data_IF_124362992267
#
_entry.id   IF_124362992267
#
_cell.length_a   1.000
_cell.length_b   1.000
_cell.length_c   1.000
_cell.angle_alpha   90.00
_cell.angle_beta   90.00
_cell.angle_gamma   90.00
#
_symmetry.space_group_name_H-M   'P 1'
#
loop_
_entity.id
_entity.type
_entity.pdbx_description
1 polymer ?
#
# COMPACT_ATOMS: atom_id res chain seq x y z
N UNK A 1 21.43 -7.36 -6.16
CA UNK A 1 21.96 -5.94 -5.09
C UNK A 1 22.62 -6.58 -4.23
N UNK A 2 23.56 -5.72 -3.39
CA UNK A 2 24.18 -6.04 -2.09
C UNK A 2 23.99 -4.95 -1.53
N UNK A 3 23.56 -4.99 -0.27
CA UNK A 3 23.35 -3.95 0.66
C UNK A 3 24.84 -3.52 1.00
N UNK A 4 25.75 -4.39 1.10
CA UNK A 4 27.25 -3.94 2.20
C UNK A 4 27.41 -2.70 1.43
N UNK A 5 28.09 -3.40 0.05
CA UNK A 5 28.13 -2.65 -1.14
C UNK A 5 27.77 -1.31 -1.58
N UNK A 6 26.68 -1.68 -1.47
CA UNK A 6 25.95 -0.10 -1.89
C UNK A 6 25.75 1.24 -1.14
N UNK A 7 26.10 0.72 0.24
CA UNK A 7 26.15 1.51 1.35
C UNK A 7 27.19 1.53 1.98
N UNK A 8 28.51 0.94 1.26
CA UNK A 8 29.52 1.11 1.78
C UNK A 8 30.53 2.61 1.97
N UNK A 9 30.90 3.13 3.15
CA UNK A 9 31.38 3.48 3.95
C UNK A 9 30.14 5.29 4.34
N UNK A 10 28.90 5.09 4.01
CA UNK A 10 27.94 5.86 4.52
C UNK A 10 27.84 6.01 5.73
N UNK A 11 27.64 7.66 6.40
CA UNK A 11 27.13 7.31 8.26
C UNK A 11 25.84 7.84 7.84
N UNK A 12 25.71 8.50 7.30
CA UNK A 12 24.25 9.02 7.73
C UNK A 12 22.95 8.65 6.02
N UNK A 13 22.48 7.74 6.85
CA UNK A 13 21.21 6.76 5.80
C UNK A 13 20.05 7.39 5.99
N UNK A 14 19.21 7.57 4.70
CA UNK A 14 18.01 8.24 5.31
C UNK A 14 16.95 6.92 4.74
N UNK A 15 15.54 6.88 4.41
CA UNK A 15 14.71 6.09 4.60
C UNK A 15 13.50 6.46 4.18
N UNK A 16 12.58 6.46 3.42
CA UNK A 16 11.17 6.56 3.32
C UNK A 16 10.42 5.50 2.29
N UNK A 17 9.26 5.38 2.38
CA UNK A 17 8.24 5.20 1.38
C UNK A 17 7.16 6.17 0.74
N UNK A 18 6.41 5.38 0.69
CA UNK A 18 5.00 6.78 0.35
C UNK A 18 4.24 7.46 1.38
N UNK A 19 3.78 8.13 0.78
CA UNK A 19 2.30 9.26 1.69
C UNK A 19 1.57 7.99 1.86
N UNK A 20 0.88 8.53 2.97
CA UNK A 20 -0.37 7.40 3.83
C UNK A 20 0.75 6.06 3.49
N UNK A 21 1.40 5.62 4.23
CA UNK A 21 1.96 4.13 4.03
C UNK A 21 0.90 2.93 5.15
N UNK A 22 1.13 2.21 4.38
CA UNK A 22 0.32 0.87 4.71
C UNK A 22 1.42 -0.13 5.12
N UNK A 23 0.77 -1.21 5.33
CA UNK A 23 1.80 -2.58 6.08
C UNK A 23 3.27 -2.89 5.19
N UNK A 24 2.86 -2.23 4.07
CA UNK A 24 4.08 -3.33 3.33
C UNK A 24 4.94 -1.94 3.12
N UNK A 25 4.93 -0.84 3.12
CA UNK A 25 5.26 0.61 3.82
C UNK A 25 6.20 0.67 4.43
N UNK A 26 5.72 0.35 5.73
CA UNK A 26 6.08 0.57 7.46
C UNK A 26 7.24 -0.62 7.37
N UNK A 27 6.65 -1.91 7.08
CA UNK A 27 7.38 -2.85 7.06
C UNK A 27 8.78 -3.08 6.64
N UNK A 28 8.66 -2.68 5.03
CA UNK A 28 9.29 -2.49 4.14
C UNK A 28 10.93 -1.58 4.79
N UNK A 29 10.75 -0.15 5.34
CA UNK A 29 10.98 0.51 5.88
C UNK A 29 11.95 0.19 7.22
N UNK A 30 10.92 -0.26 8.17
CA UNK A 30 11.28 -1.04 9.72
C UNK A 30 12.07 -1.72 9.22
N UNK A 31 12.19 -2.88 8.54
CA UNK A 31 12.93 -3.86 8.45
C UNK A 31 13.99 -3.77 7.86
N UNK A 32 14.68 -2.81 6.70
CA UNK A 32 15.87 -1.96 6.34
C UNK A 32 16.16 -1.06 7.07
N UNK A 33 15.85 -0.36 8.23
CA UNK A 33 16.35 0.12 9.26
C UNK A 33 17.12 -0.44 10.23
N UNK A 34 16.45 -1.45 10.83
CA UNK A 34 17.20 -2.36 11.85
C UNK A 34 18.45 -3.44 11.05
N UNK A 35 18.06 -3.79 9.71
CA UNK A 35 19.15 -4.55 9.25
C UNK A 35 20.47 -3.88 8.71
N UNK A 36 20.26 -2.44 8.46
CA UNK A 36 21.08 -1.63 8.13
C UNK A 36 21.94 -1.51 9.55
N UNK A 37 21.53 -0.96 10.64
CA UNK A 37 21.76 -0.60 11.48
C UNK A 37 22.64 -2.01 12.14
N UNK A 38 22.43 -3.15 11.95
CA UNK A 38 23.44 -4.50 12.35
C UNK A 38 24.38 -4.25 11.03
N UNK A 39 24.00 -4.38 9.87
CA UNK A 39 24.81 -4.59 8.45
C UNK A 39 26.21 -3.29 8.80
N UNK A 40 25.25 -1.98 9.38
CA UNK A 40 26.73 -0.90 9.23
C UNK A 40 27.07 -0.14 10.82
N UNK A 41 27.00 -0.73 12.05
CA UNK A 41 26.61 -0.26 13.19
C UNK A 41 27.10 1.18 13.23
N UNK A 42 28.22 1.55 12.55
CA UNK A 42 28.49 2.87 12.53
C UNK A 42 27.67 4.29 11.69
N UNK A 43 27.08 3.70 11.38
CA UNK A 43 26.26 4.40 10.66
C UNK A 43 24.38 5.04 11.34
N UNK A 44 24.42 5.94 10.79
CA UNK A 44 22.47 6.98 11.19
C UNK A 44 21.80 6.35 10.28
N UNK A 45 20.72 5.39 10.51
CA UNK A 45 19.79 4.89 10.02
C UNK A 45 18.55 5.75 10.60
N UNK A 46 17.78 6.90 9.62
CA UNK A 46 16.36 6.96 9.96
C UNK A 46 15.61 6.79 8.79
N UNK A 47 14.73 6.55 9.58
CA UNK A 47 13.23 6.55 8.91
C UNK A 47 12.19 7.70 8.52
N UNK A 48 11.82 8.15 7.38
CA UNK A 48 11.10 9.24 6.94
C UNK A 48 9.57 8.86 6.23
N UNK A 49 8.77 8.89 7.26
CA UNK A 49 7.42 8.92 6.73
C UNK A 49 6.33 9.11 7.37
N UNK A 50 5.09 9.78 6.56
CA UNK A 50 3.99 9.79 7.27
C UNK A 50 3.41 9.24 8.71
N UNK A 51 2.79 9.81 9.67
CA UNK A 51 2.90 8.70 10.74
C UNK A 51 1.64 7.13 10.38
N UNK A 52 2.22 6.25 10.60
CA UNK A 52 1.82 5.14 9.84
C UNK A 52 0.11 4.85 11.15
N UNK A 53 -0.23 3.87 10.39
CA UNK A 53 -1.68 3.54 11.66
C UNK A 53 -1.19 3.09 13.20
N UNK A 54 -1.83 3.49 14.19
CA UNK A 54 -1.86 2.45 15.47
C UNK A 54 -1.89 1.38 15.34
N UNK A 55 -2.61 0.22 14.29
CA UNK A 55 -2.08 -1.28 14.16
C UNK A 55 -0.84 -1.63 13.86
N UNK A 56 -0.16 -1.01 13.54
CA UNK A 56 1.75 -1.11 13.28
C UNK A 56 2.08 -0.74 14.29
N UNK A 57 1.77 -0.42 15.58
CA UNK A 57 2.16 -0.21 16.65
C UNK A 57 3.55 -1.32 17.37
N UNK A 58 3.11 -2.15 17.51
CA UNK A 58 4.12 -3.27 17.36
C UNK A 58 4.67 -3.45 17.09
N UNK A 59 5.83 -3.14 15.98
CA UNK A 59 6.49 -3.10 15.14
C UNK A 59 7.67 -2.10 16.17
N UNK A 60 8.78 -2.87 15.98
CA UNK A 60 10.24 -2.36 16.49
C UNK A 60 10.17 -1.35 15.33
N UNK A 61 10.69 -0.05 16.11
CA UNK A 61 10.65 1.01 15.30
C UNK A 61 9.78 2.24 15.01
N UNK A 62 8.59 1.34 15.38
CA UNK A 62 7.77 2.40 15.43
C UNK A 62 7.72 3.62 15.89
N UNK A 63 8.01 3.74 16.75
CA UNK A 63 7.92 4.92 17.68
C UNK A 63 9.61 6.07 17.52
N UNK A 64 10.45 5.49 16.95
CA UNK A 64 11.20 6.25 16.22
C UNK A 64 11.03 6.71 14.54
N UNK A 65 10.50 6.70 13.80
CA UNK A 65 9.80 7.05 12.42
C UNK A 65 10.14 9.15 12.49
N UNK A 66 10.44 9.40 11.90
CA UNK A 66 10.19 10.91 12.04
C UNK A 66 9.61 11.43 10.70
N UNK A 67 8.16 12.22 11.50
CA UNK A 67 7.17 12.51 10.70
C UNK A 67 7.71 13.71 10.21
N UNK A 68 8.49 14.36 10.41
CA UNK A 68 8.53 16.03 10.27
C UNK A 68 10.44 15.65 9.58
N UNK A 69 10.18 16.66 8.30
CA UNK A 69 11.36 16.54 7.55
C UNK A 69 12.09 17.90 7.40
N UNK A 70 12.89 18.64 8.95
CA UNK A 70 13.51 19.87 8.89
C UNK A 70 14.32 19.87 7.84
N UNK A 71 15.20 20.99 7.24
CA UNK A 71 16.42 21.08 6.92
C UNK A 71 17.58 20.30 7.64
N UNK A 72 18.44 19.68 6.84
CA UNK A 72 19.34 19.15 6.84
C UNK A 72 20.24 18.68 6.16
N UNK A 73 22.06 18.48 6.27
CA UNK A 73 22.72 17.95 5.72
C UNK A 73 22.08 17.19 4.98
N UNK A 74 22.86 17.10 3.58
CA UNK A 74 22.47 15.60 2.75
C UNK A 74 22.83 14.12 3.34
N UNK A 75 22.11 13.14 2.95
CA UNK A 75 22.50 11.96 3.19
C UNK A 75 23.20 11.27 2.21
N UNK A 76 24.22 10.31 2.92
CA UNK A 76 24.96 9.72 2.28
C UNK A 76 24.49 8.43 1.19
N UNK A 77 23.47 7.73 1.92
CA UNK A 77 22.64 7.11 0.45
C UNK A 77 21.20 7.29 1.11
N UNK A 78 20.30 7.38 -0.12
CA UNK A 78 18.63 7.49 0.91
C UNK A 78 18.19 6.17 -0.14
N UNK A 79 17.26 5.88 0.88
CA UNK A 79 16.26 5.10 -0.20
C UNK A 79 14.95 5.12 -0.08
N UNK A 80 14.12 5.15 -1.43
CA UNK A 80 12.84 4.84 -1.49
C UNK A 80 12.23 3.86 -1.55
N UNK A 81 10.99 3.03 -0.86
CA UNK A 81 10.94 2.39 -0.57
C UNK A 81 9.28 2.26 -0.64
N UNK A 82 9.19 1.14 -1.67
CA UNK A 82 7.70 0.66 -1.86
C UNK A 82 7.08 1.80 -3.13
N UNK A 83 7.47 2.48 -3.52
CA UNK A 83 7.14 3.76 -4.21
C UNK A 83 8.00 4.38 -5.58
N UNK A 84 7.25 4.75 -6.22
CA UNK A 84 8.37 6.34 -7.20
C UNK A 84 8.32 7.02 -5.93
N UNK A 85 9.33 8.14 -6.27
CA UNK A 85 10.42 9.02 -5.49
C UNK A 85 9.48 9.90 -5.82
N UNK A 86 8.18 10.52 -6.39
CA UNK A 86 7.50 11.64 -6.94
C UNK A 86 5.92 11.32 -5.24
N UNK A 87 6.09 9.88 -4.53
CA UNK A 87 5.35 9.46 -3.86
C UNK A 87 5.85 9.86 -1.93
N UNK A 88 6.98 10.16 -2.09
CA UNK A 88 7.66 10.71 -0.53
C UNK A 88 6.79 11.59 -0.12
N UNK A 89 6.04 12.14 -0.38
CA UNK A 89 5.94 13.60 0.37
C UNK A 89 7.26 14.44 0.76
N UNK A 90 7.01 15.01 1.68
CA UNK A 90 8.28 16.21 2.25
C UNK A 90 9.56 15.01 2.32
N UNK A 91 9.63 14.20 2.23
CA UNK A 91 10.85 13.83 2.54
C UNK A 91 11.55 13.30 1.02
N UNK A 92 10.30 14.08 0.28
CA UNK A 92 10.93 13.16 -1.52
C UNK A 92 12.65 14.73 -1.48
N UNK A 93 12.85 15.78 -1.02
CA UNK A 93 13.97 16.35 -0.67
C UNK A 93 15.07 15.84 -0.76
N UNK A 94 14.85 14.90 0.56
CA UNK A 94 15.79 14.28 1.44
C UNK A 94 16.79 13.58 -0.03
N UNK A 95 15.47 12.34 -0.68
CA UNK A 95 15.53 11.66 -1.58
C UNK A 95 16.69 12.29 -2.99
N UNK A 96 15.73 13.47 -3.24
CA UNK A 96 16.57 14.25 -4.39
C UNK A 96 18.06 14.82 -3.91
N UNK A 97 18.02 15.36 -2.88
CA UNK A 97 19.39 15.69 -2.19
C UNK A 97 20.54 15.05 -1.94
N UNK A 98 20.62 13.50 -1.67
CA UNK A 98 21.24 12.73 -1.51
C UNK A 98 22.60 12.03 -2.44
N UNK A 99 23.45 11.91 -2.24
CA UNK A 99 24.61 11.64 -2.64
C UNK A 99 24.15 10.37 -3.45
N UNK A 100 23.60 9.56 -3.46
CA UNK A 100 23.39 8.20 -3.45
C UNK A 100 21.80 7.86 -3.38
N UNK A 101 21.24 7.37 -4.58
CA UNK A 101 19.89 7.22 -4.28
C UNK A 101 19.50 5.95 -4.56
N UNK A 102 18.60 4.84 -4.30
CA UNK A 102 18.09 3.73 -3.89
C UNK A 102 16.78 3.34 -3.94
N UNK A 103 16.53 2.54 -5.19
CA UNK A 103 14.98 2.68 -5.23
C UNK A 103 14.71 1.21 -4.84
N UNK A 104 13.80 0.37 -3.90
CA UNK A 104 13.47 -0.66 -4.16
C UNK A 104 11.71 -0.80 -3.64
N UNK A 105 11.25 -1.82 -5.23
CA UNK A 105 9.77 -1.61 -5.37
C UNK A 105 9.51 -2.60 -6.02
N UNK A 106 8.08 -2.89 -5.52
CA UNK A 106 7.27 -4.00 -6.74
C UNK A 106 6.01 -3.71 -7.83
N UNK A 107 6.16 -2.32 -7.54
CA UNK A 107 4.78 -1.61 -8.60
C UNK A 107 5.37 -1.63 -9.78
N UNK A 108 4.14 -2.08 -10.56
CA UNK A 108 4.65 -2.19 -12.36
C UNK A 108 4.53 -0.73 -12.98
N UNK A 109 4.31 -0.11 -12.19
CA UNK A 109 4.41 1.26 -12.78
C UNK A 109 5.20 2.78 -12.44
N UNK A 110 6.28 1.60 -11.82
CA UNK A 110 7.43 2.06 -11.50
C UNK A 110 8.89 1.69 -11.79
N UNK A 111 9.64 2.70 -12.78
CA UNK A 111 10.38 2.99 -13.82
C UNK A 111 11.63 2.78 -13.51
N UNK A 112 11.63 2.99 -12.01
CA UNK A 112 12.71 3.46 -11.03
C UNK A 112 13.10 4.75 -11.11
N UNK A 113 13.55 5.33 -9.79
CA UNK A 113 14.02 7.10 -9.37
C UNK A 113 15.10 6.92 -8.77
N UNK A 114 15.93 6.15 -8.77
CA UNK A 114 17.35 6.16 -8.18
C UNK A 114 18.49 6.18 -8.77
N UNK A 115 19.55 5.69 -8.34
CA UNK A 115 20.68 5.81 -9.02
C UNK A 115 20.99 4.00 -9.58
N UNK A 116 20.18 3.34 -8.34
CA UNK A 116 20.25 1.90 -8.17
C UNK A 116 18.72 1.52 -7.90
N UNK A 117 18.60 0.53 -9.15
CA UNK A 117 16.80 0.90 -8.84
C UNK A 117 16.59 -1.13 -8.96
N UNK A 118 15.56 -1.50 -7.72
CA UNK A 118 15.65 -3.22 -7.80
C UNK A 118 14.01 -2.86 -7.75
N UNK A 119 13.09 -3.01 -9.02
CA UNK A 119 11.72 -3.01 -9.06
C UNK A 119 11.79 -4.56 -9.88
N UNK A 120 10.34 -5.33 -8.78
CA UNK A 120 10.47 -6.36 -9.20
C UNK A 120 8.99 -6.91 -9.04
N UNK A 121 8.10 -6.45 -10.07
CA UNK A 121 6.84 -6.16 -10.37
C UNK A 121 6.11 -7.47 -10.40
N UNK A 122 6.90 -8.73 -10.42
CA UNK A 122 6.40 -10.09 -10.16
C UNK A 122 6.36 -10.71 -9.13
N UNK A 123 7.06 -9.58 -7.66
CA UNK A 123 7.08 -10.15 -7.04
C UNK A 123 5.85 -9.55 -5.52
N UNK A 124 5.46 -10.25 -4.84
CA UNK A 124 4.25 -9.88 -4.09
C UNK A 124 4.16 -8.66 -2.90
N UNK A 125 5.10 -8.14 -3.00
CA UNK A 125 5.38 -7.35 -2.13
C UNK A 125 6.81 -6.59 -1.84
N UNK A 126 7.06 -5.27 -1.74
CA UNK A 126 8.22 -4.27 -1.26
C UNK A 126 9.30 -5.09 -0.65
N UNK A 127 8.77 -5.28 1.08
CA UNK A 127 9.11 -6.64 1.64
C UNK A 127 9.72 -7.69 1.27
N UNK A 128 9.26 -8.43 0.23
CA UNK A 128 9.65 -9.48 0.21
C UNK A 128 10.63 -9.66 -0.93
N UNK A 129 10.53 -8.09 -1.82
CA UNK A 129 11.73 -7.87 -2.36
C UNK A 129 13.31 -7.59 -1.86
N UNK A 130 12.76 -7.09 -0.69
CA UNK A 130 13.65 -6.60 0.14
C UNK A 130 14.46 -8.11 0.92
N UNK A 131 13.66 -8.62 1.20
CA UNK A 131 14.19 -9.97 1.88
C UNK A 131 14.78 -11.26 1.02
N UNK A 132 14.74 -11.17 0.00
CA UNK A 132 15.35 -11.71 -1.21
C UNK A 132 16.96 -10.89 -1.35
N UNK A 133 17.17 -10.12 -0.68
CA UNK A 133 18.46 -8.99 -1.18
C UNK A 133 19.17 -9.20 0.60
N UNK A 134 18.15 -9.53 1.61
CA UNK A 134 19.21 -10.00 3.01
C UNK A 134 19.84 -10.68 3.39
N UNK A 135 20.75 -10.68 3.61
CA UNK A 135 21.69 -12.18 4.49
C UNK A 135 20.81 -12.54 5.76
N UNK A 136 20.46 -13.56 5.32
CA UNK A 136 19.65 -14.64 6.45
C UNK A 136 20.19 -14.48 7.93
N UNK A 137 21.42 -14.54 7.83
CA UNK A 137 22.02 -14.83 9.47
C UNK A 137 21.84 -13.63 10.06
N UNK A 138 21.78 -11.73 9.62
CA UNK A 138 21.45 -10.83 10.13
C UNK A 138 19.79 -10.60 10.21
N UNK A 139 18.89 -11.10 10.12
CA UNK A 139 17.50 -11.39 10.07
C UNK A 139 17.44 -11.68 11.62
N UNK A 140 16.79 -11.58 12.26
CA UNK A 140 16.58 -11.61 13.74
C UNK A 140 14.61 -11.52 13.93
N UNK A 141 14.31 -11.95 14.75
CA UNK A 141 12.48 -12.23 15.41
C UNK A 141 12.19 -10.42 14.89
N UNK A 142 12.55 -8.96 15.33
CA UNK A 142 12.09 -7.67 14.95
C UNK A 142 12.03 -7.71 13.70
N UNK A 143 13.39 -7.67 12.74
CA UNK A 143 12.91 -7.81 11.28
C UNK A 143 12.15 -8.27 11.00
N UNK A 144 12.03 -9.95 10.92
CA UNK A 144 11.02 -11.04 10.70
C UNK A 144 9.92 -10.70 10.65
N UNK A 145 9.32 -10.18 11.96
CA UNK A 145 8.43 -9.52 11.92
C UNK A 145 7.66 -8.05 11.01
N UNK A 146 8.55 -7.44 11.23
CA UNK A 146 8.35 -6.03 9.90
C UNK A 146 7.99 -6.84 8.55
N UNK A 147 9.40 -7.42 7.88
CA UNK A 147 8.88 -8.36 7.06
C UNK A 147 7.69 -9.25 6.65
N UNK A 148 7.14 -9.79 7.47
CA UNK A 148 5.81 -10.49 7.44
C UNK A 148 4.97 -9.88 7.11
N UNK A 149 4.82 -8.94 8.16
CA UNK A 149 3.47 -7.17 8.47
C UNK A 149 3.31 -6.93 6.71
N UNK A 150 4.55 -6.66 5.87
CA UNK A 150 4.18 -6.11 4.64
C UNK A 150 3.66 -7.35 3.87
N UNK A 151 4.17 -8.20 4.02
CA UNK A 151 4.05 -9.72 2.83
C UNK A 151 2.80 -9.75 3.12
N UNK A 152 2.08 -9.99 4.29
CA UNK A 152 0.50 -10.29 4.85
C UNK A 152 -0.46 -9.01 3.99
N UNK A 153 0.26 -7.93 4.08
CA UNK A 153 -0.63 -6.36 3.68
C UNK A 153 -0.88 -6.47 2.10
N UNK A 154 0.02 -6.91 1.87
CA UNK A 154 0.16 -6.41 0.21
C UNK A 154 -0.53 -8.17 -0.53
N UNK A 155 -0.25 -9.43 -0.16
CA UNK A 155 -0.95 -10.63 -0.57
C UNK A 155 -2.32 -10.84 -0.23
N UNK A 156 -2.70 -9.66 0.78
CA UNK A 156 -3.96 -9.95 1.40
C UNK A 156 -3.95 -11.44 2.18
N UNK A 157 -3.00 -11.76 3.29
CA UNK A 157 -2.97 -12.68 3.91
C UNK A 157 -2.95 -14.04 2.61
N UNK A 158 -2.08 -13.58 1.69
CA UNK A 158 -2.08 -14.92 0.47
C UNK A 158 -3.10 -15.15 0.10
N UNK A 159 -4.43 -14.39 -0.36
CA UNK A 159 -5.21 -14.41 -1.06
C UNK A 159 -5.12 -14.01 -1.99
N UNK A 160 -4.21 -12.94 -2.68
CA UNK A 160 -4.23 -12.86 -4.00
C UNK A 160 -3.55 -13.25 -5.01
N UNK A 161 -3.23 -12.63 -6.24
CA UNK A 161 -2.66 -14.05 -7.47
C UNK A 161 -1.25 -13.42 -7.06
N UNK A 162 -1.01 -12.21 -6.39
CA UNK A 162 0.59 -11.59 -6.70
C UNK A 162 1.55 -13.01 -5.77
N UNK A 163 0.82 -13.42 -4.93
CA UNK A 163 1.10 -14.71 -4.03
C UNK A 163 1.56 -16.10 -4.99
N UNK A 164 2.75 -16.13 -4.74
CA UNK A 164 3.93 -16.97 -5.54
C UNK A 164 4.38 -18.22 -4.34
N UNK A 165 4.88 -19.54 -4.70
CA UNK A 165 5.22 -20.47 -3.77
C UNK A 165 6.68 -19.63 -3.35
N UNK A 166 7.27 -18.57 -3.72
CA UNK A 166 8.27 -18.32 -3.17
C UNK A 166 8.18 -17.31 -2.05
N UNK A 167 6.52 -16.39 -1.95
CA UNK A 167 6.56 -15.82 -1.08
C UNK A 167 6.12 -17.04 0.26
N UNK A 168 5.75 -18.01 -0.31
CA UNK A 168 5.15 -18.45 0.96
C UNK A 168 6.33 -19.44 1.85
N UNK A 169 7.07 -19.78 0.59
CA UNK A 169 8.56 -19.73 1.43
C UNK A 169 9.15 -18.67 2.28
N UNK A 170 9.39 -17.60 2.45
CA UNK A 170 10.13 -16.24 2.54
C UNK A 170 8.89 -16.17 4.05
N UNK A 171 7.59 -16.62 3.61
CA UNK A 171 6.49 -16.45 5.04
C UNK A 171 7.15 -17.30 5.97
N UNK A 172 7.15 -18.55 5.50
CA UNK A 172 7.57 -19.92 6.47
C UNK A 172 8.96 -19.84 6.69
N UNK A 173 9.73 -19.16 6.41
CA UNK A 173 11.49 -18.35 6.81
C UNK A 173 10.40 -17.45 8.18
N UNK A 174 9.92 -16.57 7.71
CA UNK A 174 10.00 -15.23 8.63
C UNK A 174 9.12 -16.39 10.16
N UNK A 175 7.91 -16.77 10.23
CA UNK A 175 7.23 -17.12 10.55
C UNK A 175 8.35 -18.14 11.99
N UNK A 176 9.61 -18.46 11.09
CA UNK A 176 10.48 -19.93 12.09
C UNK A 176 11.31 -19.50 13.18
N UNK A 177 11.10 -18.09 13.18
CA UNK A 177 11.66 -16.68 14.38
C UNK A 177 10.90 -16.85 15.22
N UNK A 178 9.05 -17.37 15.53
CA UNK A 178 8.52 -17.44 16.73
C UNK A 178 7.85 -16.58 17.59
N UNK A 179 7.59 -15.55 16.57
CA UNK A 179 6.82 -14.35 16.78
C UNK A 179 5.08 -14.68 16.58
N UNK A 180 4.48 -14.18 17.10
CA UNK A 180 3.06 -14.52 17.12
C UNK A 180 2.12 -13.78 15.47
N UNK A 181 2.53 -14.75 14.64
CA UNK A 181 1.84 -14.26 13.06
C UNK A 181 0.53 -14.41 12.72
N UNK A 182 0.10 -14.92 13.67
CA UNK A 182 -1.98 -14.93 13.71
C UNK A 182 -2.28 -14.21 14.35
N UNK A 183 -1.31 -13.80 15.62
CA UNK A 183 -2.35 -12.31 16.27
C UNK A 183 -1.73 -10.84 15.83
N UNK A 184 -0.46 -10.83 14.84
CA UNK A 184 -0.10 -10.04 13.81
C UNK A 184 -1.45 -9.46 12.56
N UNK A 185 -1.83 -11.17 11.50
CA UNK A 185 -2.95 -10.89 11.05
C UNK A 185 -4.23 -10.93 11.87
N UNK A 186 -4.38 -11.00 12.47
CA UNK A 186 -6.03 -10.52 13.66
C UNK A 186 -6.01 -9.31 13.71
N UNK A 187 -4.82 -8.25 13.87
CA UNK A 187 -5.07 -7.13 15.32
C UNK A 187 -4.51 -6.46 13.92
N UNK A 188 -3.72 -6.67 12.83
CA UNK A 188 -3.06 -5.30 11.90
C UNK A 188 -4.10 -6.00 10.42
N UNK A 189 -4.73 -6.85 9.87
CA UNK A 189 -5.56 -7.05 8.96
C UNK A 189 -6.91 -7.21 8.93
N UNK A 190 -7.63 -7.84 10.17
CA UNK A 190 -8.85 -8.00 10.21
C UNK A 190 -9.94 -7.30 10.75
N UNK A 191 -8.66 -6.77 12.52
CA UNK A 191 -10.08 -6.05 13.43
C UNK A 191 -10.02 -5.04 12.75
N UNK A 192 -11.32 -4.36 13.58
CA UNK A 192 -11.73 -3.09 12.46
C UNK A 192 -12.75 -2.46 14.35
N UNK A 193 -12.41 -1.40 13.89
CA UNK A 193 -13.30 -0.71 15.13
C UNK A 193 -14.41 -0.64 14.98
N UNK A 194 -15.18 -0.54 16.08
CA UNK A 194 -16.95 -0.21 16.24
C UNK A 194 -17.43 0.26 15.37
N UNK A 195 -16.58 1.65 14.77
CA UNK A 195 -17.28 2.75 13.92
C UNK A 195 -16.53 2.11 12.50
N UNK A 196 -15.63 1.90 12.24
CA UNK A 196 -15.03 1.12 10.95
C UNK A 196 -15.93 -0.12 10.53
N UNK A 197 -16.45 -0.76 11.29
CA UNK A 197 -17.61 -1.91 11.45
C UNK A 197 -19.30 -1.37 11.31
N UNK A 198 -19.89 -0.35 11.81
CA UNK A 198 -21.35 0.71 12.12
C UNK A 198 -21.47 1.06 10.23
N UNK A 199 -19.94 1.69 10.17
CA UNK A 199 -20.03 2.65 8.44
C UNK A 199 -19.72 1.64 7.41
N UNK A 200 -19.16 0.59 7.24
CA UNK A 200 -19.06 -0.38 6.67
C UNK A 200 -20.29 -1.41 6.79
N UNK A 201 -20.99 -1.65 7.69
CA UNK A 201 -22.46 -1.92 7.57
C UNK A 201 -23.01 -0.69 6.68
N UNK A 202 -23.55 -0.05 7.11
CA UNK A 202 -24.23 0.69 6.54
C UNK A 202 -23.87 0.85 4.64
N UNK A 203 -22.83 1.13 4.28
CA UNK A 203 -22.37 1.48 3.20
C UNK A 203 -22.65 -0.12 2.31
N UNK A 204 -22.59 -1.62 3.07
CA UNK A 204 -22.95 -2.63 2.47
C UNK A 204 -24.34 -2.57 1.93
N UNK A 205 -25.32 -2.64 3.10
CA UNK A 205 -26.94 -2.63 2.92
C UNK A 205 -27.56 -1.67 2.43
N UNK A 206 -26.46 0.05 1.71
CA UNK A 206 -26.76 0.80 0.91
C UNK A 206 -26.50 0.96 -0.37
N UNK A 207 -25.93 -0.18 -0.63
CA UNK A 207 -25.07 -0.81 -2.02
C UNK A 207 -26.30 -1.09 -2.94
N UNK A 208 -26.16 -0.75 -3.87
CA UNK A 208 -26.61 -0.65 -4.73
C UNK A 208 -25.93 -1.86 -6.62
N UNK A 209 -26.81 -2.76 -7.01
CA UNK A 209 -26.22 -3.24 -7.80
C UNK A 209 -26.55 -3.24 -9.45
N UNK A 210 -25.61 -2.91 -10.10
CA UNK A 210 -26.08 -2.49 -11.60
C UNK A 210 -25.84 -3.48 -12.99
N UNK A 211 -25.94 -3.13 -14.23
CA UNK A 211 -25.53 -4.40 -14.85
C UNK A 211 -25.28 -5.83 -14.75
N UNK A 212 -27.07 -6.08 -14.62
CA UNK A 212 -27.27 -7.40 -14.47
C UNK A 212 -27.19 -7.61 -13.27
N UNK A 213 -26.55 -6.94 -12.42
CA UNK A 213 -26.36 -7.77 -10.87
C UNK A 213 -24.50 -7.83 -10.89
N UNK A 214 -23.59 -7.36 -11.99
CA UNK A 214 -21.89 -8.20 -12.17
C UNK A 214 -21.39 -6.31 -11.38
N UNK A 215 -22.37 -5.33 -11.51
CA UNK A 215 -21.62 -3.73 -10.89
C UNK A 215 -22.22 -3.59 -9.83
N UNK A 216 -21.32 -3.09 -8.54
CA UNK A 216 -22.04 -2.95 -7.79
C UNK A 216 -21.14 -1.54 -7.18
N UNK A 217 -21.86 -0.53 -6.62
CA UNK A 217 -21.47 0.35 -6.47
C UNK A 217 -22.21 1.08 -4.93
N UNK A 218 -21.61 1.58 -3.87
CA UNK A 218 -21.56 2.27 -2.68
C UNK A 218 -21.17 3.73 -2.23
N UNK A 219 -21.75 4.47 -1.72
CA UNK A 219 -21.30 5.31 -1.88
C UNK A 219 -21.28 6.19 0.05
N UNK A 220 -20.08 6.62 0.96
CA UNK A 220 -20.30 7.47 1.69
C UNK A 220 -20.60 8.51 1.78
N UNK A 221 -21.93 9.91 2.21
CA UNK A 221 -21.86 11.20 1.89
C UNK A 221 -21.05 12.03 2.99
N UNK A 222 -20.89 13.27 3.05
CA UNK A 222 -20.05 14.36 4.08
C UNK A 222 -21.18 13.90 5.30
N UNK A 223 -22.34 14.06 5.09
CA UNK A 223 -23.29 13.53 6.27
C UNK A 223 -23.01 12.71 7.18
N UNK A 224 -23.06 11.74 6.66
CA UNK A 224 -23.04 9.84 6.79
C UNK A 224 -21.47 10.07 7.76
N UNK A 225 -20.81 10.71 7.56
CA UNK A 225 -19.32 10.65 7.89
C UNK A 225 -19.15 11.96 9.45
N UNK A 226 -19.86 12.55 9.07
CA UNK A 226 -20.54 13.28 10.25
C UNK A 226 -21.03 13.12 10.97
N UNK A 227 -21.85 12.58 10.92
CA UNK A 227 -22.52 11.60 12.12
C UNK A 227 -22.10 10.82 12.68
N UNK A 228 -20.91 10.00 11.68
CA UNK A 228 -20.22 8.96 12.74
C UNK A 228 -18.79 9.55 13.12
N UNK A 229 -18.80 10.77 12.96
CA UNK A 229 -17.25 11.46 13.18
C UNK A 229 -15.83 10.69 12.75
N UNK A 230 -16.80 10.08 11.36
CA UNK A 230 -15.26 8.93 10.40
C UNK A 230 -14.85 10.16 9.76
N UNK A 231 -13.13 9.75 9.76
CA UNK A 231 -12.43 10.06 8.87
C UNK A 231 -12.04 8.87 7.25
N UNK A 232 -11.39 9.63 6.30
CA UNK A 232 -11.18 8.84 5.37
C UNK A 232 -10.66 7.27 5.69
N UNK A 233 -9.52 7.06 6.17
CA UNK A 233 -8.78 5.80 7.20
C UNK A 233 -9.95 4.81 7.53
N UNK A 234 -11.32 5.28 7.80
CA UNK A 234 -12.31 4.47 8.74
C UNK A 234 -13.50 3.76 7.88
N UNK A 235 -13.16 4.22 6.07
CA UNK A 235 -13.94 3.93 5.06
C UNK A 235 -13.03 2.71 4.58
N UNK A 236 -11.48 2.18 4.76
CA UNK A 236 -10.89 1.37 4.43
C UNK A 236 -11.39 -0.12 4.25
N UNK A 237 -11.01 -0.73 3.23
CA UNK A 237 -11.86 -2.46 3.42
C UNK A 237 -13.23 -2.41 2.58
N UNK A 238 -14.09 -1.41 2.93
CA UNK A 238 -15.48 -1.05 2.54
C UNK A 238 -15.60 -1.51 0.65
N UNK A 239 -14.90 -1.61 0.07
CA UNK A 239 -15.11 -1.52 -1.42
C UNK A 239 -14.15 -3.40 -1.92
N UNK A 240 -13.41 -3.27 -0.91
CA UNK A 240 -13.00 -5.10 -0.90
C UNK A 240 -14.09 -6.26 -0.05
N UNK A 241 -14.75 -5.48 0.88
CA UNK A 241 -16.15 -6.01 0.71
C UNK A 241 -17.10 -6.11 0.16
N UNK A 242 -17.46 -5.14 -0.55
CA UNK A 242 -18.41 -5.39 -2.14
C UNK A 242 -17.91 -6.23 -3.02
N UNK A 243 -16.84 -6.09 -3.50
CA UNK A 243 -16.04 -7.00 -4.30
C UNK A 243 -16.65 -8.47 -3.74
N UNK A 244 -16.33 -8.85 -3.24
CA UNK A 244 -16.34 -10.43 -2.07
C UNK A 244 -17.76 -10.81 -2.25
N UNK A 245 -19.06 -9.78 -2.54
CA UNK A 245 -20.15 -10.76 -3.17
C UNK A 245 -20.12 -11.26 -3.82
N UNK A 246 -20.58 -12.87 -4.04
CA UNK A 246 -20.87 -13.59 -5.23
C UNK A 246 -21.27 -13.20 -6.10
N UNK A 247 -20.70 -13.36 -8.02
CA UNK A 247 -21.41 -12.39 -8.66
C UNK A 247 -20.81 -11.03 -9.27
N UNK A 248 -20.21 -10.14 -8.49
CA UNK A 248 -19.53 -8.95 -8.34
C UNK A 248 -18.20 -9.65 -9.63
N UNK A 249 -18.44 -8.71 -10.43
CA UNK A 249 -17.12 -8.45 -11.76
C UNK A 249 -16.35 -6.98 -11.05
N UNK A 250 -16.78 -6.08 -10.83
CA UNK A 250 -16.23 -4.75 -10.16
C UNK A 250 -17.27 -4.30 -9.16
N UNK A 251 -16.41 -3.46 -7.92
CA UNK A 251 -16.91 -3.10 -6.94
C UNK A 251 -16.35 -1.50 -6.60
N UNK A 252 -17.20 -0.62 -7.05
CA UNK A 252 -16.50 1.06 -6.92
C UNK A 252 -17.64 1.39 -5.80
N UNK A 253 -16.56 2.22 -4.95
CA UNK A 253 -16.65 2.63 -3.19
C UNK A 253 -16.70 4.23 -3.61
N UNK A 254 -17.51 5.14 -3.46
CA UNK A 254 -17.50 6.86 -2.78
C UNK A 254 -17.56 7.28 -2.12
N UNK A 255 -16.78 8.17 -1.54
CA UNK A 255 -16.88 9.11 -0.60
C UNK A 255 -16.81 10.23 -0.55
N UNK A 256 -17.78 11.36 -0.12
CA UNK A 256 -17.24 13.06 -0.68
C UNK A 256 -16.13 13.60 0.66
N UNK A 257 -15.46 13.88 -0.28
CA UNK A 257 -14.04 14.69 -0.13
C UNK A 257 -14.44 16.11 -0.30
N UNK A 258 -15.50 16.75 -1.19
CA UNK A 258 -15.97 18.27 -1.36
C UNK A 258 -17.21 18.58 -1.86
N UNK A 259 -17.70 19.85 -1.81
CA UNK A 259 -18.60 19.83 -2.49
C UNK A 259 -18.68 19.39 -4.25
N UNK A 260 -19.30 18.54 -4.56
CA UNK A 260 -19.53 17.46 -5.95
C UNK A 260 -18.31 17.22 -6.20
N UNK A 261 -17.21 16.64 -5.35
CA UNK A 261 -16.17 15.88 -5.31
C UNK A 261 -15.99 14.73 -4.59
N UNK A 262 -15.93 13.25 -5.14
CA UNK A 262 -15.79 12.12 -4.73
C UNK A 262 -14.55 11.38 -4.75
N UNK A 263 -13.67 11.09 -3.91
CA UNK A 263 -12.68 9.96 -3.64
C UNK A 263 -13.55 8.59 -4.43
N UNK A 264 -12.73 8.30 -5.47
CA UNK A 264 -13.42 7.02 -5.86
C UNK A 264 -12.09 5.49 -5.89
N UNK A 265 -12.86 4.87 -4.80
CA UNK A 265 -12.16 3.40 -5.43
C UNK A 265 -12.59 2.36 -6.17
N UNK A 266 -11.98 1.60 -6.65
CA UNK A 266 -12.60 0.43 -7.42
C UNK A 266 -11.53 -0.91 -7.41
N UNK A 267 -12.52 -1.94 -6.86
CA UNK A 267 -12.07 -3.24 -7.23
C UNK A 267 -12.29 -4.28 -8.23
N UNK A 268 -11.82 -5.02 -8.73
CA UNK A 268 -12.32 -6.10 -9.64
C UNK A 268 -11.94 -7.19 -9.58
N UNK A 269 -13.07 -8.66 -10.28
CA UNK A 269 -12.31 -9.89 -9.89
C UNK A 269 -11.51 -10.01 -11.52
N UNK A 270 -12.11 -11.10 -12.24
CA UNK A 270 -11.07 -11.54 -13.27
C UNK A 270 -11.51 -10.75 -14.56
N UNK A 271 -12.44 -9.57 -14.51
CA UNK A 271 -13.11 -9.32 -15.97
C UNK A 271 -13.26 -7.92 -16.49
N UNK A 272 -12.57 -6.40 -15.83
CA UNK A 272 -12.47 -5.58 -15.75
C UNK A 272 -11.24 -4.97 -15.61
N UNK A 273 -10.40 -4.46 -16.09
CA UNK A 273 -9.46 -4.08 -15.94
C UNK A 273 -9.79 -2.01 -15.83
N UNK A 274 -9.61 -2.02 -13.49
CA UNK A 274 -9.87 -0.57 -13.19
C UNK A 274 -8.50 0.26 -12.96
N UNK A 275 -7.79 0.17 -13.91
CA UNK A 275 -6.64 0.92 -13.24
C UNK A 275 -6.92 2.04 -15.08
N UNK A 276 -7.15 1.19 -15.87
CA UNK A 276 -7.73 1.57 -17.29
C UNK A 276 -9.00 3.13 -17.07
N UNK A 277 -9.89 2.31 -16.09
CA UNK A 277 -10.87 3.43 -15.88
C UNK A 277 -10.55 4.58 -14.78
N UNK A 278 -9.79 4.12 -14.20
CA UNK A 278 -9.17 5.25 -13.10
C UNK A 278 -8.13 6.21 -13.81
N UNK A 279 -7.13 6.30 -14.97
CA UNK A 279 -6.41 6.84 -15.68
C UNK A 279 -7.24 7.69 -16.18
N UNK A 280 -8.27 7.48 -16.85
CA UNK A 280 -9.13 8.01 -17.66
C UNK A 280 -9.43 9.06 -16.79
N UNK A 281 -9.95 9.03 -16.15
CA UNK A 281 -10.59 10.07 -14.85
C UNK A 281 -9.19 10.80 -14.20
N UNK A 282 -7.53 10.82 -14.35
CA UNK A 282 -6.56 11.32 -14.24
C UNK A 282 -6.22 10.73 -12.60
N UNK A 283 -6.68 9.58 -12.23
CA UNK A 283 -6.24 8.57 -11.16
C UNK A 283 -5.22 7.33 -12.02
N UNK A 284 -5.14 6.54 -11.01
CA UNK A 284 -4.29 5.46 -11.28
C UNK A 284 -4.15 4.27 -10.42
N UNK A 285 -3.57 3.41 -10.66
CA UNK A 285 -3.83 1.73 -9.70
C UNK A 285 -3.28 0.47 -10.64
N UNK A 286 -3.23 -0.62 -10.30
CA UNK A 286 -3.04 -1.65 -10.85
C UNK A 286 -4.71 -2.18 -11.54
N UNK A 287 -4.42 -3.34 -12.24
CA UNK A 287 -5.77 -4.04 -13.10
C UNK A 287 -6.65 -4.10 -12.27
N UNK A 288 -6.67 -5.05 -10.83
CA UNK A 288 -7.35 -5.16 -10.33
C UNK A 288 -8.21 -4.46 -8.54
N UNK A 289 -7.26 -3.24 -9.38
CA UNK A 289 -7.24 -2.22 -7.46
C UNK A 289 -6.99 -0.58 -8.10
N UNK A 290 -7.45 0.29 -7.94
CA UNK A 290 -7.65 1.73 -8.83
C UNK A 290 -8.27 2.77 -8.05
N UNK A 291 -7.81 3.85 -8.06
CA UNK A 291 -8.61 4.83 -7.48
C UNK A 291 -8.17 6.16 -8.21
N UNK A 292 -9.47 7.38 -8.21
CA UNK A 292 -9.56 8.55 -9.21
C UNK A 292 -10.13 9.49 -7.87
N UNK A 293 -10.26 10.84 -8.12
CA UNK A 293 -10.89 11.81 -8.14
C UNK A 293 -11.68 12.21 -9.02
N UNK A 294 -13.06 12.45 -8.79
CA UNK A 294 -14.23 12.81 -9.55
C UNK A 294 -15.39 13.67 -9.27
N UNK A 295 -15.55 14.98 -10.39
CA UNK A 295 -16.26 16.00 -9.97
C UNK A 295 -17.49 15.66 -10.48
N UNK A 296 -19.07 15.84 -9.84
CA UNK A 296 -20.27 15.94 -10.38
C UNK A 296 -20.82 15.53 -9.07
N UNK A 297 -22.52 14.88 -9.74
CA UNK A 297 -23.09 14.85 -8.79
C UNK A 297 -22.95 13.44 -8.78
N UNK A 298 -23.42 12.31 -7.26
CA UNK A 298 -22.87 11.40 -7.46
C UNK A 298 -23.30 10.33 -8.53
N UNK A 299 -24.61 11.24 -9.04
CA UNK A 299 -24.98 10.31 -10.73
C UNK A 299 -24.37 10.21 -11.71
N UNK A 300 -23.23 11.71 -11.87
CA UNK A 300 -22.95 11.73 -13.01
C UNK A 300 -21.62 10.93 -12.42
N UNK A 301 -21.08 11.21 -11.69
CA UNK A 301 -19.53 9.64 -11.18
C UNK A 301 -19.89 8.57 -11.45
N UNK A 302 -21.17 7.60 -10.88
CA UNK A 302 -21.61 6.45 -11.48
C UNK A 302 -21.83 5.62 -12.38
N UNK A 303 -22.39 7.01 -13.37
CA UNK A 303 -22.89 7.03 -14.40
C UNK A 303 -21.52 7.16 -15.62
N UNK A 304 -20.57 7.55 -15.20
CA UNK A 304 -19.41 7.89 -15.83
C UNK A 304 -18.13 6.11 -15.25
N UNK A 305 -18.62 6.00 -14.43
CA UNK A 305 -17.39 4.70 -13.77
C UNK A 305 -18.56 3.51 -14.68
N UNK A 306 -19.89 3.51 -14.65
CA UNK A 306 -20.30 2.16 -15.60
C UNK A 306 -20.13 2.25 -17.02
N UNK A 307 -19.85 3.27 -17.70
CA UNK A 307 -19.90 3.58 -18.94
C UNK A 307 -18.24 3.09 -19.23
N UNK A 308 -17.23 3.66 -18.59
CA UNK A 308 -16.09 2.98 -19.14
C UNK A 308 -16.04 1.90 -18.09
N UNK A 309 -15.98 1.21 -16.99
CA UNK A 309 -16.21 -0.08 -16.84
C UNK A 309 -16.57 -1.31 -17.83
N UNK A 310 -17.95 -0.68 -18.67
CA UNK A 310 -18.52 -1.52 -19.78
C UNK A 310 -17.35 -1.84 -20.65
N UNK A 311 -16.64 -0.54 -21.67
CA UNK A 311 -15.50 -0.43 -22.36
C UNK A 311 -14.33 -1.59 -21.66
N UNK A 312 -14.07 -0.95 -20.34
CA UNK A 312 -12.72 -1.80 -20.09
C UNK A 312 -13.04 -3.18 -19.97
N UNK A 313 -14.41 -3.81 -19.98
CA UNK A 313 -14.64 -5.61 -20.19
C UNK A 313 -14.78 -5.65 -21.71
N UNK A 314 -15.39 -4.81 -22.27
CA UNK A 314 -15.08 -5.72 -23.80
C UNK A 314 -13.84 -5.57 -24.08
N UNK A 315 -12.90 -4.90 -24.08
CA UNK A 315 -11.83 -4.79 -24.47
C UNK A 315 -10.87 -5.89 -24.57
N UNK A 316 -11.51 -6.90 -22.97
CA UNK A 316 -10.88 -7.97 -22.78
C UNK A 316 -11.38 -9.52 -23.08
N UNK A 317 -12.64 -9.26 -23.91
CA UNK A 317 -13.41 -9.96 -24.53
C UNK A 317 -13.10 -10.39 -25.71
N UNK A 318 -11.92 -9.56 -26.08
CA UNK A 318 -11.47 -9.08 -27.89
C UNK A 318 -13.06 -9.99 -28.71
N UNK A 319 -13.11 -9.08 -29.07
CA UNK A 319 -14.09 -9.19 -30.46
C UNK A 319 -13.47 -8.39 -31.62
#
# INVERSE_FOLDING_TARGET
MDLREECCGAKKIGISGHIRPDGDCVGVCLSLQMYLRKLLPEAEVTVYIQKPSEEFSYLKGYDEIQTECPEQDPFDVYFALDCSGDRLGDAEKYFQNAKKKINIDHHISNSGCGDVNLVRPEVGSACEVLYHIMDAELIDRDIAEALYTGIIHDTGVFQYSNTTPETLQAAAFLISFGFDFSKIIEESFYQKTYLQTQIMGRALMESIRFMDGRCIVSMVDRKTMDFYNAVPGDLDGIVNQLRNIKGIDCAIFMYETGVLEYKVSMRSNEKVDVAKVAAFFGGGGHVRAAGCTMKGTFHDCINNCLLYTSDAADDLIGV
#
